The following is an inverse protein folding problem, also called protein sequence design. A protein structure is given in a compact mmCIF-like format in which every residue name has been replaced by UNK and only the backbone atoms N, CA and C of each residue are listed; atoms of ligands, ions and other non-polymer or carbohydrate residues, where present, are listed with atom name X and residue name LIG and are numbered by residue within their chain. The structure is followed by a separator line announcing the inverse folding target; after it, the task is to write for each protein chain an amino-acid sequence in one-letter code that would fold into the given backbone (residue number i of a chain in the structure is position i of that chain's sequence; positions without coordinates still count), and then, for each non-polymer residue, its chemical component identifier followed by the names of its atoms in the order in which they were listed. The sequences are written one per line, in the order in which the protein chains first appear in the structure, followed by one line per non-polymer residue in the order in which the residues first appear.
data_IF_624327419592
#
_entry.id   IF_624327419592
#
_cell.length_a   1.000
_cell.length_b   1.000
_cell.length_c   1.000
_cell.angle_alpha   90.00
_cell.angle_beta   90.00
_cell.angle_gamma   90.00
#
_symmetry.space_group_name_H-M   'P 1'
#
loop_
_entity.id
_entity.type
_entity.pdbx_description
1 polymer ?
#
# COMPACT_ATOMS: atom_id res chain seq x y z
N UNK A 1 16.37 17.60 8.33
CA UNK A 1 15.16 17.67 8.36
C UNK A 1 14.76 18.87 9.01
N UNK A 2 13.95 19.44 8.43
CA UNK A 2 12.95 20.85 8.89
C UNK A 2 12.12 20.57 9.73
N UNK A 3 11.72 21.14 10.70
CA UNK A 3 11.33 21.25 11.92
C UNK A 3 10.22 21.11 11.93
N UNK A 4 9.35 20.10 12.12
CA UNK A 4 7.61 20.00 12.17
C UNK A 4 6.96 20.57 13.05
N UNK A 5 5.85 21.99 12.30
CA UNK A 5 5.23 22.99 13.14
C UNK A 5 4.69 22.36 14.38
N UNK A 6 4.73 22.58 15.37
CA UNK A 6 3.80 21.85 17.12
C UNK A 6 2.33 21.88 17.01
N UNK A 7 1.74 22.79 15.88
CA UNK A 7 0.56 22.80 15.52
C UNK A 7 0.20 21.38 14.90
N UNK A 8 0.95 20.68 14.08
CA UNK A 8 1.05 19.51 13.16
C UNK A 8 1.14 18.34 14.30
N UNK A 9 2.05 18.50 15.68
CA UNK A 9 2.07 17.81 16.28
C UNK A 9 0.71 17.20 17.53
N UNK A 10 0.10 18.45 17.42
CA UNK A 10 -1.11 18.11 18.43
C UNK A 10 -2.29 17.57 17.56
N UNK A 11 -1.90 17.03 16.31
CA UNK A 11 -3.22 16.84 15.16
C UNK A 11 -2.80 14.93 15.10
N UNK A 12 -1.94 14.80 15.07
CA UNK A 12 -0.76 13.36 14.98
C UNK A 12 -1.82 12.67 15.69
N UNK A 13 -2.29 11.13 15.14
CA UNK A 13 -2.36 10.04 16.11
C UNK A 13 -1.26 9.78 16.87
N UNK A 14 -1.43 8.70 17.87
CA UNK A 14 -0.95 8.20 18.79
C UNK A 14 0.45 7.79 18.25
N UNK A 15 0.26 6.69 16.81
CA UNK A 15 0.84 5.73 16.84
C UNK A 15 1.75 6.48 14.76
N UNK A 16 1.01 8.30 14.56
CA UNK A 16 1.25 8.70 13.41
C UNK A 16 2.56 9.15 13.59
N UNK A 17 3.51 9.17 12.66
CA UNK A 17 5.00 9.56 12.67
C UNK A 17 5.15 10.12 10.63
N UNK A 18 5.89 11.78 11.39
CA UNK A 18 5.82 12.59 10.38
C UNK A 18 7.59 11.56 9.40
N UNK A 19 6.92 11.38 8.24
CA UNK A 19 8.21 11.00 7.49
C UNK A 19 8.81 11.82 6.86
N UNK A 20 8.19 13.24 6.08
CA UNK A 20 8.36 14.28 5.27
C UNK A 20 7.70 15.58 5.83
N UNK A 21 8.36 16.53 5.85
CA UNK A 21 7.61 17.64 5.96
C UNK A 21 8.49 18.93 4.67
N UNK A 22 7.44 19.35 4.29
CA UNK A 22 7.89 20.57 2.93
C UNK A 22 7.08 21.98 3.12
N UNK A 23 8.18 23.31 2.80
CA UNK A 23 7.58 23.97 3.43
C UNK A 23 7.47 25.19 2.14
N UNK A 24 6.40 24.79 1.38
CA UNK A 24 6.57 25.29 -0.12
C UNK A 24 5.40 25.61 0.07
N UNK A 25 4.89 27.40 -0.57
CA UNK A 25 3.08 27.62 -1.31
C UNK A 25 3.09 26.84 -2.44
N UNK A 26 2.62 26.00 -2.52
CA UNK A 26 1.90 25.55 -3.45
C UNK A 26 0.45 26.38 -4.22
N UNK A 27 0.79 27.35 -5.07
CA UNK A 27 -0.38 28.07 -5.54
C UNK A 27 -1.37 27.07 -6.54
N UNK A 28 -2.31 26.72 -5.97
CA UNK A 28 -3.20 25.89 -7.53
C UNK A 28 -4.42 26.76 -7.15
N UNK A 29 -5.24 27.06 -8.60
CA UNK A 29 -6.42 27.89 -8.39
C UNK A 29 -7.41 27.27 -7.56
N UNK A 30 -7.40 26.20 -7.00
CA UNK A 30 -8.26 25.50 -6.50
C UNK A 30 -8.11 25.07 -5.09
N UNK A 31 -6.85 25.20 -4.76
CA UNK A 31 -6.06 24.95 -3.51
C UNK A 31 -4.89 26.22 -3.28
N UNK A 32 -5.19 26.72 -2.53
CA UNK A 32 -3.81 27.43 -1.73
C UNK A 32 -3.06 26.57 -0.77
N UNK A 33 -2.02 25.90 -0.16
CA UNK A 33 -1.00 25.19 0.06
C UNK A 33 -0.21 25.81 0.90
N UNK A 34 0.12 26.08 2.07
CA UNK A 34 1.48 26.66 2.51
C UNK A 34 2.61 25.60 3.20
N UNK A 35 1.90 24.14 2.95
CA UNK A 35 2.75 23.71 3.50
C UNK A 35 2.37 21.63 3.52
N UNK A 36 3.25 20.81 3.19
CA UNK A 36 2.80 19.67 3.02
C UNK A 36 3.56 18.74 3.95
N UNK A 37 2.68 18.08 4.88
CA UNK A 37 3.26 17.01 5.71
C UNK A 37 2.79 15.59 5.38
N UNK A 38 4.19 14.87 4.93
CA UNK A 38 3.60 13.40 4.48
C UNK A 38 3.90 12.63 5.88
N UNK A 39 2.93 11.56 6.73
CA UNK A 39 2.72 10.72 7.39
C UNK A 39 3.18 9.40 7.29
N UNK A 40 3.11 8.49 7.93
CA UNK A 40 3.04 7.35 7.54
C UNK A 40 1.37 6.75 7.19
N UNK A 41 0.40 7.61 7.73
CA UNK A 41 -1.03 7.05 7.20
C UNK A 41 -1.57 8.25 6.24
N UNK A 42 -1.22 8.94 6.64
CA UNK A 42 -1.73 10.23 5.48
C UNK A 42 -1.25 11.61 4.98
N UNK A 43 -1.46 12.08 3.77
CA UNK A 43 -0.87 12.88 3.53
C UNK A 43 -1.98 14.34 3.83
N UNK A 44 -1.25 15.50 5.06
CA UNK A 44 -1.89 16.27 5.59
C UNK A 44 -1.21 18.01 4.57
N UNK A 45 -2.50 18.41 3.80
CA UNK A 45 -2.05 19.69 3.88
C UNK A 45 -2.41 21.19 4.30
N UNK A 46 -1.58 21.56 4.69
CA UNK A 46 -2.09 23.08 5.34
C UNK A 46 -1.99 24.59 4.76
N UNK A 47 -3.36 25.46 5.03
CA UNK A 47 -3.68 26.22 4.11
C UNK A 47 -2.86 27.68 4.55
N UNK A 48 -2.80 28.25 3.70
CA UNK A 48 -2.65 29.54 4.12
C UNK A 48 -3.51 30.44 4.67
N UNK A 49 -3.67 31.05 5.79
CA UNK A 49 -4.82 31.97 6.06
C UNK A 49 -4.56 33.18 6.07
N UNK A 50 -5.03 34.15 5.28
CA UNK A 50 -4.89 35.85 5.12
C UNK A 50 -5.81 36.12 6.48
N UNK A 51 -4.39 36.51 7.13
CA UNK A 51 -4.86 37.51 8.31
C UNK A 51 -4.77 36.63 9.66
N UNK A 52 -4.34 35.21 9.83
CA UNK A 52 -3.91 34.22 10.28
C UNK A 52 -4.69 33.95 11.77
N UNK A 53 -6.02 34.25 11.67
CA UNK A 53 -7.17 34.19 12.82
C UNK A 53 -7.41 31.87 13.14
N UNK A 54 -7.05 31.22 11.28
CA UNK A 54 -7.29 30.31 11.56
C UNK A 54 -6.38 29.73 10.86
N UNK A 55 -6.39 28.33 10.87
CA UNK A 55 -5.78 27.31 10.83
C UNK A 55 -6.14 26.48 9.99
N UNK A 56 -6.21 25.59 8.35
CA UNK A 56 -7.28 24.46 7.93
C UNK A 56 -6.31 23.92 7.45
N UNK A 57 -6.45 22.50 8.09
CA UNK A 57 -5.72 21.21 7.32
C UNK A 57 -6.72 20.50 6.52
N UNK A 58 -6.53 20.14 5.42
CA UNK A 58 -7.40 18.81 4.60
C UNK A 58 -6.09 17.70 4.62
N UNK A 59 -6.86 16.37 5.04
CA UNK A 59 -6.09 15.04 4.78
C UNK A 59 -6.32 14.00 4.23
N UNK A 60 -5.71 13.50 3.02
CA UNK A 60 -6.21 12.65 2.22
C UNK A 60 -5.08 11.36 2.90
N UNK A 61 -5.83 10.24 3.02
CA UNK A 61 -5.40 8.66 3.44
C UNK A 61 -4.87 7.85 2.57
N UNK A 62 -3.77 7.40 2.63
CA UNK A 62 -3.38 6.72 1.74
C UNK A 62 -4.21 5.12 0.98
N UNK A 63 -5.16 4.95 1.64
CA UNK A 63 -6.45 4.32 1.41
C UNK A 63 -7.02 4.24 0.89
N UNK A 64 -6.92 6.12 0.53
CA UNK A 64 -7.83 6.58 -0.78
C UNK A 64 -7.49 7.36 -1.75
N UNK A 65 -5.87 6.93 -2.16
CA UNK A 65 -5.08 7.00 -3.44
C UNK A 65 -4.60 6.47 -3.89
N UNK A 66 -5.84 6.15 -5.47
CA UNK A 66 -5.56 4.66 -6.11
C UNK A 66 -4.16 4.70 -7.06
N UNK A 67 -3.68 5.81 -7.33
CA UNK A 67 -2.14 6.41 -7.80
C UNK A 67 -1.46 6.97 -7.49
N UNK A 68 0.23 6.91 -7.72
CA UNK A 68 0.59 8.60 -7.62
C UNK A 68 1.70 8.50 -8.57
N UNK A 69 1.35 9.89 -9.87
CA UNK A 69 2.19 10.37 -10.81
C UNK A 69 3.28 10.89 -10.54
N UNK A 70 4.35 10.87 -10.91
CA UNK A 70 5.80 11.68 -10.22
C UNK A 70 6.16 12.47 -12.16
N UNK A 71 5.98 13.69 -11.86
CA UNK A 71 6.15 14.40 -13.36
C UNK A 71 7.72 15.69 -12.99
N UNK A 72 8.60 14.70 -13.18
CA UNK A 72 9.92 15.67 -12.75
C UNK A 72 10.28 16.51 -13.69
N UNK A 73 10.26 17.87 -13.82
CA UNK A 73 10.70 19.04 -14.22
C UNK A 73 12.17 19.15 -14.62
N UNK A 74 12.73 20.25 -15.04
CA UNK A 74 14.43 20.53 -15.08
C UNK A 74 14.59 21.28 -13.99
N UNK A 75 13.60 22.49 -12.94
CA UNK A 75 14.35 23.30 -12.13
C UNK A 75 12.87 22.42 -11.03
N UNK A 76 11.94 22.38 -10.94
CA UNK A 76 10.51 22.03 -10.29
C UNK A 76 9.70 21.07 -10.46
N UNK A 77 9.50 19.80 -9.94
CA UNK A 77 8.69 18.50 -9.97
C UNK A 77 7.12 18.81 -9.51
N UNK A 78 6.33 17.69 -9.97
CA UNK A 78 5.67 17.73 -9.09
C UNK A 78 4.79 16.23 -8.90
N UNK A 79 4.14 16.19 -8.06
CA UNK A 79 3.39 14.75 -7.84
C UNK A 79 2.00 14.80 -7.55
N UNK A 80 1.25 13.89 -8.65
CA UNK A 80 -0.18 13.80 -8.82
C UNK A 80 -0.58 12.47 -7.56
N UNK A 81 -1.66 12.94 -6.95
CA UNK A 81 -2.12 11.47 -6.11
C UNK A 81 -3.92 11.52 -6.93
N UNK A 82 -3.59 10.70 -7.42
CA UNK A 82 -5.43 10.15 -7.85
C UNK A 82 -6.04 9.64 -7.00
N UNK A 83 -7.42 10.00 -6.94
CA UNK A 83 -8.35 9.26 -5.79
C UNK A 83 -9.03 8.30 -6.16
N UNK A 84 -9.31 7.27 -5.22
CA UNK A 84 -10.12 6.29 -5.88
C UNK A 84 -11.60 6.37 -5.70
N UNK A 85 -12.12 7.07 -5.24
CA UNK A 85 -13.75 7.71 -4.88
C UNK A 85 -14.02 9.14 -6.18
N UNK A 86 -12.89 8.71 -7.22
CA UNK A 86 -13.53 10.25 -7.85
C UNK A 86 -13.04 11.51 -7.38
N UNK A 87 -13.17 12.64 -8.16
CA UNK A 87 -12.75 13.88 -8.02
C UNK A 87 -11.30 14.17 -8.39
N UNK A 88 -11.23 15.51 -8.28
CA UNK A 88 -9.91 16.47 -9.01
C UNK A 88 -8.63 15.57 -7.94
N UNK A 89 -7.69 15.30 -8.72
CA UNK A 89 -6.26 14.36 -7.94
C UNK A 89 -5.80 15.90 -7.13
N UNK A 90 -5.37 15.05 -6.23
CA UNK A 90 -4.35 16.00 -5.52
C UNK A 90 -3.27 16.35 -6.28
N UNK A 91 -2.94 17.48 -6.48
CA UNK A 91 -1.82 18.06 -7.12
C UNK A 91 -0.60 18.86 -6.25
N UNK A 92 -0.17 17.93 -6.06
CA UNK A 92 1.61 18.58 -5.34
C UNK A 92 2.21 19.52 -5.93
N UNK A 93 2.19 20.42 -6.69
CA UNK A 93 2.88 21.18 -7.46
C UNK A 93 3.89 22.07 -7.17
N UNK A 94 4.95 22.39 -8.57
CA UNK A 94 5.78 23.56 -7.71
C UNK A 94 6.99 23.00 -6.96
N UNK A 95 7.49 21.78 -6.76
CA UNK A 95 8.27 21.27 -5.16
C UNK A 95 9.43 21.39 -5.95
N UNK A 96 10.72 21.56 -5.29
CA UNK A 96 11.83 21.33 -5.41
C UNK A 96 12.42 19.87 -5.98
N UNK A 97 12.75 19.32 -6.67
CA UNK A 97 13.28 18.75 -7.26
C UNK A 97 13.78 17.26 -6.08
N UNK A 98 14.68 17.65 -5.30
CA UNK A 98 14.85 16.52 -4.27
C UNK A 98 13.60 16.47 -3.00
N UNK A 99 12.67 17.17 -2.52
CA UNK A 99 11.65 17.19 -2.35
C UNK A 99 10.43 16.43 -3.18
N UNK A 100 10.53 16.34 -4.02
CA UNK A 100 9.76 15.89 -4.86
C UNK A 100 9.82 14.56 -5.12
N UNK A 101 11.15 14.20 -5.01
CA UNK A 101 11.68 12.76 -5.06
C UNK A 101 11.39 11.96 -4.03
N UNK A 102 11.83 12.19 -3.36
CA UNK A 102 11.44 11.95 -1.70
C UNK A 102 9.70 11.91 -1.70
N UNK A 103 9.10 12.42 -2.01
CA UNK A 103 7.91 12.65 -1.66
C UNK A 103 6.95 11.13 -2.45
N UNK A 104 7.58 11.51 -3.78
CA UNK A 104 6.75 10.29 -4.53
C UNK A 104 7.24 9.36 -3.74
N UNK A 105 8.79 9.27 -3.50
CA UNK A 105 9.15 7.55 -3.05
C UNK A 105 7.95 7.08 -1.42
N UNK A 106 8.38 8.17 -1.19
CA UNK A 106 7.05 8.12 0.34
C UNK A 106 5.52 7.70 0.09
N UNK A 107 5.20 8.49 -0.62
CA UNK A 107 3.50 8.32 -1.09
C UNK A 107 3.41 6.68 -1.62
N UNK A 108 4.37 6.59 -2.78
CA UNK A 108 4.35 5.08 -3.25
C UNK A 108 4.50 3.93 -2.34
N UNK A 109 4.97 4.09 -1.39
CA UNK A 109 5.37 3.16 -0.53
C UNK A 109 4.35 2.47 0.17
N UNK A 110 3.58 4.07 0.73
CA UNK A 110 2.42 4.14 1.86
C UNK A 110 1.21 3.52 0.84
N UNK A 111 1.55 4.01 -0.12
CA UNK A 111 -0.13 3.55 -1.01
C UNK A 111 -0.10 1.96 -1.11
N UNK A 112 1.25 1.12 -1.31
CA UNK A 112 0.97 -0.01 -1.04
C UNK A 112 1.10 -0.78 -0.17
N UNK A 113 1.51 -0.24 0.93
CA UNK A 113 1.42 -0.45 2.49
C UNK A 113 -0.20 -0.32 2.83
N UNK A 114 -0.93 0.10 2.55
CA UNK A 114 -2.26 0.40 2.51
C UNK A 114 -3.06 -0.16 1.52
N UNK A 115 -2.93 -0.35 0.38
CA UNK A 115 -3.44 -1.28 -0.68
C UNK A 115 -3.30 -2.81 -0.85
N UNK A 116 -2.24 -3.84 0.54
CA UNK A 116 -2.24 -5.03 0.10
C UNK A 116 -2.98 -5.55 1.57
N UNK A 117 -3.80 -6.33 1.62
CA UNK A 117 -4.26 -6.82 2.68
C UNK A 117 -3.98 -7.21 4.28
N UNK A 118 -2.44 -7.65 3.58
CA UNK A 118 -1.74 -8.19 4.27
C UNK A 118 -0.64 -7.33 5.35
N UNK A 119 -0.76 -6.00 4.78
CA UNK A 119 0.23 -5.01 5.64
C UNK A 119 -0.13 -4.27 6.65
N UNK A 120 -1.40 -4.08 6.25
CA UNK A 120 -2.13 -3.35 7.73
C UNK A 120 -2.22 -3.48 8.41
N UNK A 121 -2.34 -4.84 8.79
CA UNK A 121 -2.60 -5.51 10.02
C UNK A 121 -1.22 -5.53 10.97
N UNK A 122 -0.38 -4.97 10.35
CA UNK A 122 1.47 -4.84 11.05
C UNK A 122 2.01 -3.78 12.03
N UNK A 123 0.82 -2.35 12.31
CA UNK A 123 1.55 -1.48 12.84
C UNK A 123 0.05 -1.09 14.14
N UNK A 124 -1.35 -2.10 14.42
CA UNK A 124 -2.08 -1.61 14.88
C UNK A 124 -2.09 -2.89 15.82
N UNK A 125 -1.36 -3.86 15.97
CA UNK A 125 -0.98 -4.92 17.13
C UNK A 125 0.18 -5.04 17.83
N UNK A 126 0.44 -4.22 18.79
CA UNK A 126 1.22 -5.44 19.40
C UNK A 126 0.63 -6.65 19.45
N UNK A 127 1.93 -7.44 19.43
CA UNK A 127 2.31 -8.77 19.13
C UNK A 127 0.98 -9.30 20.46
N UNK A 128 -0.14 -9.51 19.86
CA UNK A 128 -1.44 -10.36 20.84
C UNK A 128 -0.55 -11.91 20.72
N UNK A 129 0.51 -12.39 21.67
CA UNK A 129 0.90 -13.62 21.57
C UNK A 129 -0.16 -14.20 21.88
N UNK A 130 -0.85 -15.18 20.50
CA UNK A 130 -1.54 -16.64 20.39
C UNK A 130 -0.32 -17.49 20.87
N UNK A 131 -0.83 -17.89 21.96
CA UNK A 131 -0.08 -19.46 21.76
C UNK A 131 0.17 -19.99 20.49
N UNK A 132 1.68 -20.45 20.51
CA UNK A 132 1.67 -21.47 19.11
C UNK A 132 1.22 -22.08 19.43
N UNK A 133 -0.33 -22.63 18.45
CA UNK A 133 -0.36 -23.92 17.86
C UNK A 133 0.43 -24.10 17.40
N UNK A 134 1.63 -25.47 17.67
CA UNK A 134 2.30 -26.11 17.09
C UNK A 134 1.69 -26.51 16.28
N UNK A 135 1.96 -26.27 14.79
CA UNK A 135 1.56 -26.59 13.04
C UNK A 135 2.53 -28.28 13.23
N UNK A 136 2.07 -28.67 14.07
CA UNK A 136 2.88 -29.82 13.53
C UNK A 136 2.56 -30.54 12.34
N UNK A 137 3.39 -30.40 11.56
CA UNK A 137 3.55 -31.37 10.02
C UNK A 137 2.94 -32.54 10.03
N UNK A 138 1.48 -31.96 9.37
CA UNK A 138 0.92 -33.80 9.23
C UNK A 138 1.44 -33.97 7.61
N UNK A 139 2.78 -33.40 7.74
CA UNK A 139 3.50 -33.75 5.97
C UNK A 139 3.71 -35.42 5.78
N UNK A 140 2.97 -36.32 6.16
CA UNK A 140 3.07 -37.80 6.18
C UNK A 140 2.03 -38.64 5.81
N UNK A 141 0.48 -37.99 5.57
CA UNK A 141 -0.72 -38.94 5.31
C UNK A 141 -1.38 -38.66 4.37
N UNK A 142 -0.72 -37.90 2.98
CA UNK A 142 -1.66 -37.78 1.96
C UNK A 142 -1.17 -38.29 0.95
N UNK A 143 0.62 -38.89 0.91
CA UNK A 143 0.91 -39.66 -0.11
C UNK A 143 0.96 -41.59 -0.12
N UNK A 144 -0.18 -42.03 0.69
CA UNK A 144 -0.13 -43.20 0.50
C UNK A 144 -1.37 -43.60 -0.71
N UNK A 145 -2.01 -42.44 -0.68
CA UNK A 145 -3.66 -43.05 -1.15
C UNK A 145 -3.91 -42.79 -2.46
N UNK A 146 -2.49 -42.78 -3.53
CA UNK A 146 -2.71 -42.36 -5.01
C UNK A 146 -2.17 -42.90 -5.58
N UNK A 147 -2.14 -44.11 -5.84
CA UNK A 147 -1.36 -45.31 -6.90
C UNK A 147 -2.73 -45.87 -7.44
N UNK A 148 -3.31 -45.84 -8.54
CA UNK A 148 -4.24 -46.78 -9.40
C UNK A 148 -3.43 -48.06 -10.12
N UNK A 149 -4.33 -48.60 -10.39
CA UNK A 149 -3.77 -49.66 -11.71
C UNK A 149 -2.91 -49.29 -12.21
N UNK A 150 -1.66 -50.11 -12.94
CA UNK A 150 -1.23 -50.01 -14.19
C UNK A 150 -1.66 -50.38 -15.52
N UNK A 151 -1.60 -50.05 -16.62
CA UNK A 151 -2.04 -50.39 -17.73
C UNK A 151 -0.92 -51.61 -18.09
N UNK A 152 -1.77 -53.37 -18.36
CA UNK A 152 -0.91 -54.20 -18.84
C UNK A 152 -0.25 -53.79 -20.53
N UNK A 153 -1.23 -52.99 -21.15
CA UNK A 153 -0.85 -52.73 -22.34
C UNK A 153 0.52 -51.33 -22.61
N UNK A 154 0.46 -50.24 -21.89
CA UNK A 154 0.89 -49.29 -22.63
C UNK A 154 1.78 -49.22 -20.72
N UNK A 155 1.87 -49.76 -20.03
CA UNK A 155 2.58 -49.26 -18.86
C UNK A 155 1.59 -47.52 -18.42
N UNK A 156 0.97 -47.49 -18.49
CA UNK A 156 0.59 -46.17 -17.76
C UNK A 156 -0.48 -46.10 -16.26
N UNK A 157 -0.72 -45.52 -16.16
CA UNK A 157 -1.15 -45.36 -14.25
C UNK A 157 -2.24 -44.61 -14.53
N UNK A 158 -3.54 -45.40 -14.27
CA UNK A 158 -4.84 -44.79 -14.08
C UNK A 158 -4.99 -44.18 -12.59
N UNK A 159 -6.77 -43.57 -12.51
CA UNK A 159 -7.07 -43.55 -11.08
C UNK A 159 -7.60 -44.67 -10.25
N UNK A 160 -7.42 -44.81 -9.12
CA UNK A 160 -8.28 -45.72 -8.72
C UNK A 160 -10.01 -45.94 -9.33
N UNK A 161 -10.10 -47.10 -9.34
CA UNK A 161 -11.44 -46.97 -9.90
C UNK A 161 -12.13 -46.79 -11.65
N UNK A 162 -10.99 -46.79 -12.07
CA UNK A 162 -11.02 -46.73 -14.08
C UNK A 162 -11.19 -48.04 -14.49
N UNK A 163 -12.36 -47.84 -15.68
CA UNK A 163 -12.36 -49.05 -16.42
C UNK A 163 -11.73 -49.43 -16.97
N UNK A 164 -10.93 -48.12 -17.67
CA UNK A 164 -10.11 -47.99 -19.20
C UNK A 164 -8.74 -47.10 -18.60
N UNK A 165 -7.82 -47.46 -19.30
CA UNK A 165 -6.38 -46.69 -19.17
C UNK A 165 -6.85 -45.40 -20.13
N UNK A 166 -6.72 -44.52 -19.33
CA UNK A 166 -6.96 -42.94 -19.68
C UNK A 166 -5.29 -42.87 -20.60
N UNK A 167 -4.86 -43.10 -20.89
CA UNK A 167 -3.62 -42.82 -21.83
C UNK A 167 -3.80 -43.40 -23.27
N UNK A 168 -4.30 -45.01 -23.38
CA UNK A 168 -4.65 -45.90 -24.74
C UNK A 168 -5.66 -46.64 -24.79
N UNK A 169 -6.92 -45.83 -24.23
CA UNK A 169 -8.09 -46.84 -23.86
C UNK A 169 -8.57 -48.37 -23.51
N UNK A 170 -7.33 -48.59 -23.33
CA UNK A 170 -7.44 -50.01 -23.66
C UNK A 170 -8.06 -50.59 -21.68
N UNK A 171 -8.93 -51.55 -21.99
CA UNK A 171 -9.08 -52.50 -20.23
C UNK A 171 -8.48 -52.53 -19.09
N UNK A 172 -8.53 -51.55 -17.75
CA UNK A 172 -7.59 -52.02 -16.61
C UNK A 172 -7.82 -53.40 -15.97
#
# INVERSE_FOLDING_TARGET
MEAVPSDISKILGPSEQVQLFIKEKIYHPKINVDSVVLTNQRIILRHPHALGMKKDYTDYSYADIANAIFDKGLLRSSVKCVLRFGGDPLHLGDLPNSAAEKAYGIIRENIARFQNPLTVGAYGMAPVSYPAYQQQATASAVAAAAAGPVCKKCGGTSARGSRFCSSCGHSL
#
